data_IF_934067645054
#
_entry.id   IF_934067645054
#
_cell.length_a   1.000
_cell.length_b   1.000
_cell.length_c   1.000
_cell.angle_alpha   90.00
_cell.angle_beta   90.00
_cell.angle_gamma   90.00
#
_symmetry.space_group_name_H-M   'P 1'
#
loop_
_entity.id
_entity.type
_entity.pdbx_description
1 polymer ?
#
# COMPACT_ATOMS: atom_id res chain seq x y z
N UNK A 1 11.40 -17.77 4.97
CA UNK A 1 9.87 -17.43 5.31
C UNK A 1 9.89 -16.13 3.60
N UNK A 2 8.68 -16.62 2.58
CA UNK A 2 8.78 -16.30 1.52
C UNK A 2 8.73 -14.76 1.34
N UNK A 3 8.76 -14.22 0.01
CA UNK A 3 9.10 -12.90 0.26
C UNK A 3 7.73 -11.97 -0.09
N UNK A 4 7.04 -11.33 0.09
CA UNK A 4 5.16 -10.93 -0.02
C UNK A 4 5.60 -9.66 -0.86
N UNK A 5 3.87 -9.53 -1.50
CA UNK A 5 3.70 -8.42 -2.39
C UNK A 5 2.23 -8.19 -2.28
N UNK A 6 2.36 -6.60 -2.18
CA UNK A 6 0.50 -5.90 -2.50
C UNK A 6 0.43 -5.98 -3.62
N UNK A 7 -0.44 -6.74 -3.99
CA UNK A 7 -1.23 -6.45 -5.29
C UNK A 7 -2.93 -5.84 -5.28
N UNK A 8 -3.34 -4.97 -6.28
CA UNK A 8 -4.15 -4.02 -6.23
C UNK A 8 -4.32 -4.05 -7.73
N UNK A 9 -5.87 -3.56 -8.25
CA UNK A 9 -6.11 -3.36 -9.87
C UNK A 9 -6.46 -1.58 -9.83
N UNK A 10 -5.63 -0.77 -10.48
CA UNK A 10 -5.84 0.47 -10.99
C UNK A 10 -5.83 0.88 -12.42
N UNK A 11 -7.18 1.12 -12.67
CA UNK A 11 -7.10 1.93 -14.63
C UNK A 11 -7.21 0.50 -15.16
N UNK A 12 -7.74 -0.64 -14.92
CA UNK A 12 -7.62 -1.68 -15.48
C UNK A 12 -6.31 -2.77 -15.45
N UNK A 13 -5.04 -1.66 -15.33
CA UNK A 13 -4.17 -2.99 -14.91
C UNK A 13 -3.82 -2.81 -13.41
N UNK A 14 -2.83 -4.48 -13.77
CA UNK A 14 -2.33 -4.69 -12.06
C UNK A 14 -1.04 -3.98 -11.83
N UNK A 15 -1.35 -3.48 -10.37
CA UNK A 15 -0.27 -2.52 -9.50
C UNK A 15 0.62 -3.93 -8.70
N UNK A 16 1.86 -3.87 -8.64
CA UNK A 16 2.25 -4.68 -7.71
C UNK A 16 3.68 -3.72 -6.78
N UNK A 17 3.08 -3.70 -5.47
CA UNK A 17 3.58 -2.77 -4.46
C UNK A 17 4.99 -4.00 -3.86
N UNK A 18 6.09 -3.51 -3.83
CA UNK A 18 7.24 -4.21 -3.63
C UNK A 18 7.79 -3.61 -1.86
N UNK A 19 7.50 -3.73 -1.04
CA UNK A 19 7.70 -3.14 0.22
C UNK A 19 9.51 -4.11 0.23
N UNK A 20 9.85 -2.75 0.99
CA UNK A 20 11.35 -3.45 1.21
C UNK A 20 11.28 -4.10 2.58
N UNK A 21 12.08 -5.12 2.52
CA UNK A 21 12.63 -6.09 3.73
C UNK A 21 12.74 -5.57 5.10
N UNK A 22 13.97 -4.78 4.74
CA UNK A 22 14.62 -3.94 6.08
C UNK A 22 13.51 -3.26 6.59
N UNK A 23 12.28 -2.62 6.06
CA UNK A 23 11.36 -1.68 6.55
C UNK A 23 10.53 -2.49 7.23
N UNK A 24 9.81 -3.77 6.76
CA UNK A 24 9.00 -4.58 7.58
C UNK A 24 9.11 -5.30 9.08
N UNK A 25 10.58 -5.64 8.38
CA UNK A 25 11.41 -6.47 10.02
C UNK A 25 12.01 -5.23 11.05
N UNK A 26 11.82 -3.56 11.37
CA UNK A 26 12.04 -2.53 11.72
C UNK A 26 10.63 -2.09 11.99
N UNK A 27 10.05 -2.43 11.49
CA UNK A 27 8.24 -1.75 12.23
C UNK A 27 7.45 -3.02 13.15
N UNK A 28 6.64 -2.16 14.01
CA UNK A 28 5.83 -3.50 14.60
C UNK A 28 6.19 -5.04 14.97
N UNK A 29 7.67 -4.67 16.03
CA UNK A 29 8.44 -6.00 15.92
C UNK A 29 8.30 -6.94 15.23
N UNK A 30 8.45 -6.62 14.09
CA UNK A 30 8.84 -7.87 13.34
C UNK A 30 7.31 -8.72 12.86
N UNK A 31 6.65 -8.37 12.96
CA UNK A 31 5.12 -8.73 12.99
C UNK A 31 4.78 -8.17 10.93
N UNK A 32 5.15 -9.23 10.42
CA UNK A 32 5.09 -9.11 9.21
C UNK A 32 3.73 -8.69 8.35
N UNK A 33 2.38 -9.41 8.98
CA UNK A 33 0.77 -9.12 8.36
C UNK A 33 0.59 -7.88 8.87
N UNK A 34 1.42 -7.49 10.03
CA UNK A 34 1.05 -6.09 10.32
C UNK A 34 1.29 -5.00 9.60
N UNK A 35 2.61 -4.97 9.35
CA UNK A 35 3.46 -4.25 8.36
C UNK A 35 3.12 -4.03 6.81
N UNK A 36 2.31 -5.49 6.70
CA UNK A 36 1.97 -5.29 4.84
C UNK A 36 1.07 -4.47 5.14
N UNK A 37 -0.01 -4.64 5.81
CA UNK A 37 -1.55 -4.20 5.86
C UNK A 37 -1.13 -2.74 6.01
N UNK A 38 -0.14 -2.05 6.86
CA UNK A 38 -0.37 -0.95 7.60
C UNK A 38 0.25 -0.11 6.38
N UNK A 39 1.58 -0.83 5.31
CA UNK A 39 1.41 -0.36 4.04
C UNK A 39 0.80 -0.37 3.07
N UNK A 40 -0.13 -1.28 2.89
CA UNK A 40 -1.04 -1.44 2.03
C UNK A 40 -2.22 -0.13 2.03
N UNK A 41 -2.71 0.04 3.40
CA UNK A 41 -3.71 1.23 3.75
C UNK A 41 -2.79 2.57 3.17
N UNK A 42 -1.43 2.43 3.35
CA UNK A 42 -1.21 4.01 2.96
C UNK A 42 -0.63 3.85 1.69
N UNK A 43 -0.27 3.03 0.92
CA UNK A 43 -0.06 2.93 -0.32
C UNK A 43 -1.05 2.27 -1.60
N UNK A 44 -1.62 1.82 -1.37
CA UNK A 44 -2.71 1.66 -2.00
C UNK A 44 -3.07 2.75 -2.30
N UNK A 45 -4.28 3.05 -3.62
CA UNK A 45 -4.84 4.49 -3.67
C UNK A 45 -6.66 4.09 -2.84
N UNK A 46 -6.67 4.80 -2.20
CA UNK A 46 -7.99 5.13 -1.14
C UNK A 46 -9.28 4.34 -2.09
N UNK A 47 -9.63 3.80 -0.92
CA UNK A 47 -10.96 3.06 -1.45
C UNK A 47 -10.76 1.84 -2.54
N UNK A 48 -9.76 1.55 -2.89
CA UNK A 48 -8.94 0.33 -4.05
C UNK A 48 -9.21 -1.02 -2.78
N UNK A 49 -9.60 -2.12 -3.13
CA UNK A 49 -9.23 -3.58 -2.38
C UNK A 49 -7.61 -3.88 -3.12
N UNK A 50 -7.05 -4.43 -1.95
CA UNK A 50 -6.03 -5.16 -2.41
C UNK A 50 -5.52 -6.87 -2.12
N UNK A 51 -4.62 -7.19 -2.04
CA UNK A 51 -4.52 -8.47 -1.97
C UNK A 51 -2.92 -8.87 -1.57
N UNK A 52 -2.29 -9.63 -0.47
CA UNK A 52 -0.97 -9.69 -0.14
C UNK A 52 -1.17 -11.28 -0.74
N UNK A 53 0.07 -11.39 -1.49
CA UNK A 53 0.50 -12.51 -1.88
C UNK A 53 1.66 -12.85 -1.82
N UNK A 54 2.43 -14.16 -2.15
CA UNK A 54 4.38 -14.69 -2.66
C UNK A 54 4.22 -14.27 -3.81
N UNK A 55 5.57 -13.24 -3.79
CA UNK A 55 6.68 -13.31 -4.81
C UNK A 55 6.51 -14.24 -5.90
N UNK A 56 6.24 -15.61 -5.00
CA UNK A 56 6.61 -16.46 -5.95
C UNK A 56 5.29 -16.79 -6.55
N UNK A 57 4.33 -16.78 -6.95
CA UNK A 57 2.70 -16.12 -7.49
C UNK A 57 2.92 -15.39 -8.37
N UNK A 58 3.93 -14.13 -8.70
CA UNK A 58 4.06 -13.88 -9.48
C UNK A 58 4.88 -13.68 -10.84
N UNK A 59 4.56 -13.26 -12.36
CA UNK A 59 5.24 -13.49 -12.88
C UNK A 59 6.85 -12.91 -12.61
N UNK A 60 7.65 -13.83 -13.26
CA UNK A 60 9.35 -13.07 -12.76
C UNK A 60 9.89 -12.35 -13.96
N UNK A 61 9.10 -12.57 -15.24
CA UNK A 61 9.50 -12.33 -16.31
C UNK A 61 8.69 -10.58 -16.30
N UNK A 62 9.38 -9.54 -17.32
CA UNK A 62 8.48 -8.28 -17.30
C UNK A 62 7.42 -8.43 -18.38
N UNK A 63 8.17 -9.54 -19.41
CA UNK A 63 7.04 -8.91 -20.88
C UNK A 63 5.99 -9.68 -20.28
N UNK A 64 5.79 -10.47 -19.43
CA UNK A 64 4.00 -11.49 -19.75
C UNK A 64 3.17 -10.27 -18.46
N UNK A 65 4.01 -9.44 -17.91
CA UNK A 65 2.97 -8.85 -16.91
C UNK A 65 1.33 -7.72 -17.57
N UNK A 66 1.62 -7.68 -18.93
CA UNK A 66 0.65 -7.01 -19.56
C UNK A 66 -0.67 -7.99 -19.55
N UNK A 67 -0.39 -9.07 -19.09
CA UNK A 67 -1.02 -10.18 -19.27
C UNK A 67 -1.70 -11.14 -18.48
N UNK A 68 -1.14 -10.26 -17.11
CA UNK A 68 -1.59 -11.20 -15.61
C UNK A 68 -3.07 -9.78 -15.34
N UNK A 69 -4.25 -10.86 -14.91
CA UNK A 69 -5.16 -10.76 -14.84
C UNK A 69 -5.38 -10.89 -13.15
N UNK A 70 -6.10 -10.32 -12.32
CA UNK A 70 -6.64 -10.30 -11.12
C UNK A 70 -7.99 -10.18 -11.02
N UNK A 71 -8.47 -11.31 -11.11
CA UNK A 71 -10.11 -10.98 -10.47
C UNK A 71 -10.53 -9.79 -9.41
N UNK A 72 -11.00 -9.02 -8.98
CA UNK A 72 -11.14 -7.87 -8.13
C UNK A 72 -11.93 -8.79 -6.89
N UNK A 73 -12.96 -9.43 -7.12
CA UNK A 73 -13.63 -10.22 -6.09
C UNK A 73 -12.30 -11.52 -5.27
N UNK A 74 -11.13 -11.78 -5.80
CA UNK A 74 -9.79 -12.35 -4.73
C UNK A 74 -8.81 -10.93 -3.99
N UNK A 75 -9.54 -9.78 -4.29
CA UNK A 75 -8.79 -8.73 -3.66
C UNK A 75 -9.45 -8.42 -2.08
N UNK A 76 -9.36 -9.41 -1.33
CA UNK A 76 -9.56 -9.61 0.18
C UNK A 76 -9.01 -9.22 1.23
N UNK A 77 -8.06 -8.89 0.99
CA UNK A 77 -7.40 -8.55 2.69
C UNK A 77 -7.31 -7.18 2.88
N UNK A 78 -7.92 -6.09 2.41
CA UNK A 78 -8.30 -4.69 3.25
C UNK A 78 -8.79 -3.86 1.71
N UNK A 79 -8.60 -2.60 2.30
CA UNK A 79 -9.00 -1.56 1.20
C UNK A 79 -7.60 -0.43 1.39
N UNK A 80 -7.43 0.31 0.13
CA UNK A 80 -6.44 1.69 0.74
C UNK A 80 -7.18 2.56 1.61
N UNK A 81 -6.45 2.99 2.32
CA UNK A 81 -6.96 3.84 3.45
C UNK A 81 -7.05 5.57 3.02
N UNK A 82 -7.84 6.24 3.44
CA UNK A 82 -8.17 7.58 2.85
C UNK A 82 -7.54 8.71 4.26
N UNK A 83 -5.82 9.00 3.49
CA UNK A 83 -5.07 9.57 4.94
C UNK A 83 -4.97 11.00 4.95
N UNK A 84 -6.46 11.68 3.95
CA UNK A 84 -7.00 12.70 3.61
C UNK A 84 -6.68 13.40 2.22
N UNK A 85 -6.69 12.44 1.66
CA UNK A 85 -6.19 12.54 0.17
C UNK A 85 -7.78 13.18 -0.20
N UNK A 86 -7.21 14.56 -0.72
CA UNK A 86 -8.57 15.86 -1.64
C UNK A 86 -8.95 16.61 -0.57
N UNK A 87 -8.66 16.16 0.90
CA UNK A 87 -9.20 17.44 2.25
C UNK A 87 -7.99 18.72 2.00
N UNK A 88 -8.53 19.71 2.27
CA UNK A 88 -7.97 20.94 2.57
C UNK A 88 -7.01 21.01 3.52
N UNK A 89 -6.65 19.79 3.96
CA UNK A 89 -5.54 19.19 5.28
C UNK A 89 -4.04 19.46 5.08
N UNK A 90 -3.49 20.51 4.94
CA UNK A 90 -1.56 20.01 4.33
C UNK A 90 -1.07 20.19 6.14
N UNK A 91 -0.14 19.42 6.12
CA UNK A 91 0.85 19.23 7.38
C UNK A 91 2.00 20.08 6.64
N UNK A 92 1.96 21.08 7.04
CA UNK A 92 2.95 22.40 7.05
C UNK A 92 4.19 22.39 7.97
N UNK A 93 4.14 21.59 9.02
CA UNK A 93 5.11 21.57 9.79
C UNK A 93 5.14 20.41 11.02
N UNK A 94 6.29 20.30 11.60
CA UNK A 94 6.28 19.65 12.73
C UNK A 94 6.32 20.05 13.98
N UNK A 95 5.91 19.83 15.33
CA UNK A 95 6.27 20.13 16.43
C UNK A 95 7.51 19.81 17.52
N UNK A 96 7.96 20.54 17.92
CA UNK A 96 9.10 19.89 18.91
C UNK A 96 8.65 18.61 19.45
N UNK A 97 7.54 17.94 19.46
CA UNK A 97 7.51 16.75 20.30
C UNK A 97 6.77 16.10 19.07
N UNK A 98 7.46 15.78 17.74
CA UNK A 98 7.17 15.19 17.02
C UNK A 98 5.61 15.05 16.02
N UNK A 99 4.74 16.25 16.28
CA UNK A 99 3.43 15.93 16.29
C UNK A 99 3.01 16.82 15.05
N UNK A 100 2.56 16.28 13.78
CA UNK A 100 2.05 17.13 12.53
C UNK A 100 1.50 18.60 13.07
N UNK A 101 1.86 19.44 11.86
CA UNK A 101 1.14 20.81 12.32
C UNK A 101 -0.06 20.52 11.29
N UNK A 102 -1.08 20.93 11.03
CA UNK A 102 -2.24 20.16 10.35
C UNK A 102 -2.96 21.91 10.00
N UNK A 103 -2.87 22.46 8.78
CA UNK A 103 -3.49 23.63 8.28
C UNK A 103 -4.40 23.38 6.89
N UNK A 104 -6.05 23.87 7.30
CA UNK A 104 -6.66 23.76 6.34
C UNK A 104 -6.21 25.25 5.28
N UNK A 105 -6.19 24.41 3.68
CA UNK A 105 -5.93 25.69 2.54
C UNK A 105 -7.47 25.54 2.05
N UNK A 106 -8.03 26.74 1.67
CA UNK A 106 -9.39 26.61 1.15
C UNK A 106 -8.84 26.51 -0.33
N UNK A 107 -9.83 25.84 -1.31
CA UNK A 107 -9.63 25.19 -2.67
C UNK A 107 -9.66 26.56 -3.66
#
# INVERSE_FOLDING_TARGET
MTEKRIVYVEGGAVRVLIPPREFIDAVFAGDVDRALLAIAAKDVPAGLPFRIVDAADLPVDRGDRELWTVDAADLTDGVGGDYGAGTSRVVIGWTEAGEPVIQEVAT
#
